data_IF_709716248228
#
_entry.id   IF_709716248228
#
_cell.length_a   1.000
_cell.length_b   1.000
_cell.length_c   1.000
_cell.angle_alpha   90.00
_cell.angle_beta   90.00
_cell.angle_gamma   90.00
#
_symmetry.space_group_name_H-M   'P 1'
#
loop_
_entity.id
_entity.type
_entity.pdbx_description
1 polymer ?
#
# COMPACT_ATOMS: atom_id res chain seq x y z
N UNK A 1 -17.13 7.40 -17.22
CA UNK A 1 -16.94 5.75 -17.21
C UNK A 1 -16.41 5.36 -15.97
N UNK A 2 -17.05 3.90 -15.79
CA UNK A 2 -16.82 3.06 -14.40
C UNK A 2 -14.77 2.42 -14.70
N UNK A 3 -14.47 2.64 -14.01
CA UNK A 3 -13.24 2.39 -13.59
C UNK A 3 -12.64 0.57 -13.44
N UNK A 4 -12.07 -0.07 -13.93
CA UNK A 4 -11.26 -1.64 -13.52
C UNK A 4 -11.01 -1.19 -12.53
N UNK A 5 -11.22 -2.29 -11.63
CA UNK A 5 -11.09 -2.52 -10.52
C UNK A 5 -10.77 -3.55 -10.24
N UNK A 6 -9.73 -4.09 -8.92
CA UNK A 6 -10.19 -5.66 -8.65
C UNK A 6 -10.37 -5.58 -7.14
N UNK A 7 -11.09 -6.54 -6.40
CA UNK A 7 -11.38 -6.46 -5.12
C UNK A 7 -10.62 -8.15 -5.10
N UNK A 8 -10.33 -7.96 -4.02
CA UNK A 8 -10.40 -9.27 -3.16
C UNK A 8 -11.49 -10.30 -2.89
N UNK A 9 -10.99 -11.59 -3.49
CA UNK A 9 -11.70 -12.55 -3.24
C UNK A 9 -12.22 -13.25 -1.44
N UNK A 10 -11.47 -12.48 -1.01
CA UNK A 10 -11.47 -12.86 0.43
C UNK A 10 -12.61 -11.85 1.25
N UNK A 11 -13.04 -10.98 0.27
CA UNK A 11 -14.87 -10.20 1.05
C UNK A 11 -15.38 -11.08 1.24
N UNK A 12 -15.48 -12.19 0.72
CA UNK A 12 -16.26 -13.55 0.52
C UNK A 12 -16.41 -14.32 1.75
N UNK A 13 -14.81 -14.28 2.75
CA UNK A 13 -14.20 -14.93 4.00
C UNK A 13 -14.76 -14.03 4.72
N UNK A 14 -15.41 -13.05 4.25
CA UNK A 14 -16.04 -12.34 6.07
C UNK A 14 -15.32 -11.35 6.69
N UNK A 15 -14.50 -10.81 6.20
CA UNK A 15 -14.30 -9.40 6.76
C UNK A 15 -14.25 -8.34 6.05
N UNK A 16 -15.24 -7.68 6.46
CA UNK A 16 -16.40 -6.51 6.08
C UNK A 16 -15.48 -5.20 5.94
N UNK A 17 -14.57 -5.56 5.21
CA UNK A 17 -13.80 -4.07 4.69
C UNK A 17 -13.88 -2.90 4.03
N UNK A 18 -14.52 -1.56 3.27
CA UNK A 18 -14.19 -1.27 2.10
C UNK A 18 -12.58 -1.07 1.25
N UNK A 19 -12.72 -1.84 0.70
CA UNK A 19 -11.03 -1.67 -0.54
C UNK A 19 -11.10 -1.88 -1.90
N UNK A 20 -10.11 -1.09 -2.37
CA UNK A 20 -10.19 -1.43 -3.78
C UNK A 20 -8.66 -1.35 -4.52
N UNK A 21 -8.46 -2.07 -5.55
CA UNK A 21 -7.55 -1.90 -6.15
C UNK A 21 -7.54 -1.51 -7.58
N UNK A 22 -7.26 -0.49 -7.92
CA UNK A 22 -7.08 0.25 -9.09
C UNK A 22 -6.55 -0.65 -10.62
N UNK A 23 -6.96 -0.65 -11.49
CA UNK A 23 -5.84 -1.15 -12.65
C UNK A 23 -5.70 -0.05 -13.55
N UNK A 24 -4.31 0.27 -14.26
CA UNK A 24 -4.57 1.25 -15.27
C UNK A 24 -5.32 0.78 -16.62
N UNK A 25 -5.98 1.77 -17.00
CA UNK A 25 -7.11 1.74 -18.21
C UNK A 25 -6.98 2.95 -19.16
N UNK A 26 -6.47 2.38 -19.96
CA UNK A 26 -5.92 3.50 -21.31
C UNK A 26 -7.46 4.01 -21.95
N UNK A 27 -8.42 3.40 -21.82
CA UNK A 27 -9.77 3.95 -22.30
C UNK A 27 -9.93 5.65 -21.64
N UNK A 28 -9.38 5.82 -20.19
CA UNK A 28 -9.56 6.53 -19.55
C UNK A 28 -8.53 7.87 -19.90
N UNK A 29 -9.07 9.05 -19.09
CA UNK A 29 -8.32 10.55 -19.02
C UNK A 29 -7.49 10.21 -18.31
N UNK A 30 -6.08 10.50 -18.46
CA UNK A 30 -4.86 10.01 -17.59
C UNK A 30 -4.40 8.27 -17.44
N UNK A 31 -5.12 7.69 -18.23
CA UNK A 31 -4.66 6.31 -18.47
C UNK A 31 -5.25 5.58 -16.59
N UNK A 32 -5.92 6.30 -16.23
CA UNK A 32 -6.03 6.06 -14.74
C UNK A 32 -5.18 6.49 -13.93
N UNK A 33 -4.27 6.85 -14.22
CA UNK A 33 -3.40 7.97 -12.96
C UNK A 33 -4.28 8.28 -11.84
N UNK A 34 -3.72 8.34 -10.74
CA UNK A 34 -4.16 7.97 -9.33
C UNK A 34 -2.92 9.38 -8.98
N UNK A 35 -2.03 9.84 -9.14
CA UNK A 35 -0.40 10.63 -8.87
C UNK A 35 -0.75 11.60 -9.13
N UNK A 36 -0.33 13.03 -8.23
CA UNK A 36 -0.32 14.09 -8.92
C UNK A 36 1.02 14.34 -9.66
N UNK A 37 2.33 13.65 -9.42
CA UNK A 37 3.71 13.44 -9.42
C UNK A 37 3.74 13.59 -11.20
N UNK A 38 2.84 12.53 -11.88
CA UNK A 38 2.85 12.07 -13.05
C UNK A 38 1.53 12.34 -14.10
N UNK A 39 0.44 13.07 -13.32
CA UNK A 39 -0.70 12.85 -14.06
C UNK A 39 -1.61 14.58 -13.96
N UNK A 40 -2.18 14.98 -14.67
CA UNK A 40 -2.69 15.97 -14.77
C UNK A 40 -4.45 16.27 -13.62
N UNK A 41 -3.88 17.35 -13.10
CA UNK A 41 -4.71 17.76 -11.66
C UNK A 41 -5.58 17.38 -11.72
N UNK A 42 -6.49 17.54 -12.49
CA UNK A 42 -8.55 17.24 -13.05
C UNK A 42 -8.47 15.90 -13.10
N UNK A 43 -7.68 15.06 -13.75
CA UNK A 43 -8.05 13.87 -14.56
C UNK A 43 -7.60 13.06 -12.92
N UNK A 44 -6.78 13.13 -12.45
CA UNK A 44 -6.22 12.61 -11.06
C UNK A 44 -6.98 12.93 -9.95
N UNK A 45 -7.88 13.85 -9.44
CA UNK A 45 -8.77 14.21 -8.61
C UNK A 45 -10.21 13.34 -9.21
N UNK A 46 -10.22 13.46 -10.72
CA UNK A 46 -11.39 12.91 -10.77
C UNK A 46 -11.81 11.06 -11.23
N UNK A 47 -10.32 10.65 -11.26
CA UNK A 47 -9.93 9.28 -10.99
C UNK A 47 -10.07 8.79 -9.79
N UNK A 48 -9.18 9.34 -8.65
CA UNK A 48 -9.46 9.11 -7.33
C UNK A 48 -10.46 9.43 -6.55
N UNK A 49 -11.68 10.25 -7.33
CA UNK A 49 -13.27 10.25 -6.67
C UNK A 49 -14.00 8.72 -7.53
N UNK A 50 -13.88 8.61 -8.51
CA UNK A 50 -14.47 7.24 -9.42
C UNK A 50 -14.33 5.96 -8.53
N UNK A 51 -12.68 6.07 -8.36
CA UNK A 51 -12.15 4.91 -7.64
C UNK A 51 -12.55 4.45 -6.06
N UNK A 52 -12.48 5.25 -5.68
CA UNK A 52 -13.29 5.13 -4.10
C UNK A 52 -14.85 5.00 -4.14
N UNK A 53 -15.53 5.95 -4.58
CA UNK A 53 -16.99 5.35 -5.00
C UNK A 53 -17.27 4.45 -5.58
N UNK A 54 -16.41 3.50 -6.18
CA UNK A 54 -16.90 1.87 -6.41
C UNK A 54 -16.46 0.85 -5.18
N UNK A 55 -16.17 1.51 -3.87
CA UNK A 55 -16.14 1.11 -2.63
C UNK A 55 -16.72 1.83 -1.48
N UNK A 56 -17.52 2.47 -2.31
CA UNK A 56 -18.42 3.39 -1.11
C UNK A 56 -17.58 4.19 -0.02
N UNK A 57 -16.30 4.66 -0.63
CA UNK A 57 -15.15 5.51 0.10
C UNK A 57 -15.26 6.99 -0.54
N UNK A 58 -15.00 7.65 0.30
CA UNK A 58 -14.53 9.25 0.02
C UNK A 58 -13.42 9.25 -0.57
N UNK A 59 -13.18 10.58 -1.17
CA UNK A 59 -11.91 10.96 -1.81
C UNK A 59 -11.62 12.24 -0.40
N UNK A 60 -12.71 12.61 0.32
CA UNK A 60 -12.20 13.53 1.31
C UNK A 60 -11.54 12.77 2.42
N UNK A 61 -12.14 11.81 2.27
CA UNK A 61 -11.00 10.78 4.00
C UNK A 61 -10.33 9.97 2.95
N UNK A 62 -9.22 10.15 2.01
CA UNK A 62 -8.47 9.32 1.60
C UNK A 62 -6.91 9.86 2.07
N UNK A 63 -6.83 9.39 2.77
CA UNK A 63 -5.26 9.67 3.26
C UNK A 63 -4.17 8.71 2.73
N UNK A 64 -3.18 9.32 2.27
CA UNK A 64 -1.74 9.33 1.46
C UNK A 64 -0.69 9.87 2.13
N UNK A 65 0.54 8.86 2.59
CA UNK A 65 2.05 9.47 2.75
C UNK A 65 2.88 10.22 1.48
N UNK A 66 4.10 10.37 1.69
CA UNK A 66 5.16 10.68 1.14
C UNK A 66 5.71 9.75 0.69
N UNK A 67 5.85 8.76 -0.20
CA UNK A 67 6.20 7.17 -0.35
C UNK A 67 7.92 7.68 -0.78
N UNK A 68 8.73 7.10 -0.21
CA UNK A 68 10.19 7.22 -0.37
C UNK A 68 10.90 5.85 -0.78
N UNK A 69 9.99 4.86 -1.20
CA UNK A 69 10.52 3.05 -1.10
C UNK A 69 11.52 3.03 0.27
N UNK A 70 10.70 3.71 1.52
CA UNK A 70 11.83 2.99 2.73
C UNK A 70 10.98 1.70 3.44
N UNK A 71 11.02 1.78 4.79
CA UNK A 71 10.20 0.75 5.72
C UNK A 71 9.47 1.49 6.79
N UNK A 72 8.98 2.44 6.95
CA UNK A 72 8.39 3.07 7.61
C UNK A 72 6.63 3.36 7.72
N UNK A 73 6.07 2.84 8.10
CA UNK A 73 4.57 2.92 8.40
C UNK A 73 3.98 4.17 9.14
N UNK A 74 3.11 4.50 9.10
CA UNK A 74 2.24 5.35 9.94
C UNK A 74 1.15 4.92 10.26
N UNK A 75 0.81 5.76 11.66
CA UNK A 75 -0.86 5.44 12.25
C UNK A 75 -1.45 6.59 11.57
N UNK A 76 -3.00 6.91 11.18
CA UNK A 76 -3.49 7.82 10.57
C UNK A 76 -5.00 8.15 11.44
N UNK A 77 -5.04 9.21 12.17
CA UNK A 77 -5.66 9.33 13.32
C UNK A 77 -7.37 10.24 12.34
N UNK A 78 -8.40 10.87 12.72
CA UNK A 78 -9.34 10.92 12.04
C UNK A 78 -9.02 12.38 11.60
N UNK A 79 -8.84 13.24 12.30
CA UNK A 79 -7.98 14.37 12.36
C UNK A 79 -7.13 14.63 10.71
N UNK A 80 -6.31 13.69 10.90
CA UNK A 80 -5.44 13.53 9.85
C UNK A 80 -6.22 13.13 8.30
N UNK A 81 -8.07 12.69 8.33
CA UNK A 81 -8.01 12.35 7.43
C UNK A 81 -8.54 13.56 6.03
N UNK A 82 -7.94 12.65 4.85
CA UNK A 82 -8.33 13.53 3.74
C UNK A 82 -6.44 14.34 2.95
N UNK A 83 -5.99 14.16 3.81
CA UNK A 83 -4.16 14.63 3.84
C UNK A 83 -3.95 13.89 2.37
N UNK A 84 -2.81 14.63 1.86
CA UNK A 84 -2.48 14.11 0.63
C UNK A 84 -3.29 13.68 -0.53
N UNK A 85 -5.07 13.69 -0.18
CA UNK A 85 -5.95 13.51 -1.13
C UNK A 85 -6.14 14.10 -2.24
N UNK A 86 -6.17 15.58 -2.25
CA UNK A 86 -6.47 16.75 -3.02
C UNK A 86 -4.85 17.73 -3.60
N UNK A 87 -3.95 17.11 -2.89
CA UNK A 87 -3.21 17.89 -3.28
C UNK A 87 -1.84 17.15 -2.48
N UNK A 88 -0.48 17.35 -3.45
CA UNK A 88 0.64 15.86 -2.48
C UNK A 88 1.38 16.30 -1.62
N UNK A 89 1.17 17.86 -1.51
CA UNK A 89 2.34 18.43 -0.65
C UNK A 89 1.28 18.91 0.75
N UNK A 90 0.18 18.20 1.10
CA UNK A 90 -0.26 17.97 2.27
C UNK A 90 -0.28 16.43 2.79
N UNK A 91 0.29 15.58 1.84
CA UNK A 91 0.59 13.95 2.25
C UNK A 91 1.51 14.12 3.22
N UNK A 92 0.83 12.81 4.41
CA UNK A 92 1.42 12.63 5.08
C UNK A 92 3.12 12.50 5.17
N UNK A 93 3.75 12.69 6.28
CA UNK A 93 4.74 12.63 5.92
C UNK A 93 6.23 11.55 5.66
N UNK A 94 7.35 11.45 5.33
CA UNK A 94 7.79 10.64 4.43
C UNK A 94 7.49 8.82 5.17
N UNK A 95 6.48 8.17 4.58
CA UNK A 95 6.56 6.94 4.85
C UNK A 95 5.74 5.87 3.41
N UNK A 96 6.05 4.97 3.32
CA UNK A 96 5.85 3.45 2.73
C UNK A 96 4.25 3.02 3.00
N UNK A 97 4.24 2.94 4.88
CA UNK A 97 2.87 2.36 4.93
C UNK A 97 2.32 3.71 5.46
N UNK A 98 0.58 3.32 5.63
CA UNK A 98 -0.66 3.91 6.42
C UNK A 98 -1.12 2.95 6.68
N UNK A 99 -1.35 3.29 8.18
CA UNK A 99 -2.96 2.31 8.71
C UNK A 99 -3.83 2.95 10.00
N UNK A 100 -4.84 2.35 9.69
CA UNK A 100 -5.74 3.33 10.85
C UNK A 100 -6.84 2.19 11.64
N UNK A 101 -7.37 2.49 12.81
CA UNK A 101 -8.25 2.20 13.26
C UNK A 101 -9.50 3.15 13.05
N UNK A 102 -9.58 4.65 13.08
CA UNK A 102 -10.71 5.26 13.05
C UNK A 102 -11.75 5.32 11.82
N UNK A 103 -12.86 4.92 12.73
CA UNK A 103 -14.01 4.88 11.78
C UNK A 103 -14.22 5.71 10.55
N UNK A 104 -14.58 5.34 9.20
CA UNK A 104 -14.33 6.12 7.94
C UNK A 104 -13.47 6.71 7.48
N UNK A 105 -12.30 6.64 7.88
CA UNK A 105 -10.56 7.10 7.26
C UNK A 105 -10.30 6.11 6.14
N UNK A 106 -10.00 6.65 5.00
CA UNK A 106 -9.09 5.82 4.25
C UNK A 106 -7.52 6.30 4.36
N UNK A 107 -7.01 4.76 4.23
CA UNK A 107 -5.31 4.64 3.90
C UNK A 107 -5.19 4.38 2.05
N UNK A 108 -4.22 4.84 1.24
CA UNK A 108 -4.02 4.40 0.62
C UNK A 108 -2.63 4.55 0.61
N UNK A 109 -1.85 4.09 -1.05
CA UNK A 109 -0.41 3.78 -1.52
C UNK A 109 -0.79 4.05 -2.76
N UNK A 110 0.22 4.53 -3.60
CA UNK A 110 0.29 4.50 -5.10
C UNK A 110 1.39 3.74 -5.58
N UNK A 111 0.92 2.81 -6.54
CA UNK A 111 2.19 1.78 -7.00
C UNK A 111 2.07 1.90 -8.82
N UNK A 112 3.43 1.62 -9.19
CA UNK A 112 3.84 1.30 -10.76
C UNK A 112 4.50 0.14 -10.28
N UNK A 113 4.54 -1.06 -11.12
CA UNK A 113 5.35 -1.95 -10.76
C UNK A 113 5.53 -2.53 -9.40
N UNK A 114 5.56 -1.88 -8.31
CA UNK A 114 5.76 -2.37 -6.74
C UNK A 114 4.46 -3.08 -6.51
N UNK A 115 4.46 -3.77 -5.40
CA UNK A 115 3.82 -4.22 -5.04
C UNK A 115 2.63 -3.50 -3.95
N UNK A 116 1.69 -3.35 -3.67
CA UNK A 116 0.89 -2.82 -2.84
C UNK A 116 0.49 -3.80 -1.97
N UNK A 117 0.40 -3.76 -0.64
CA UNK A 117 -0.31 -4.56 0.51
C UNK A 117 -1.53 -3.69 1.16
N UNK A 118 -2.45 -4.44 1.04
CA UNK A 118 -3.80 -3.82 1.30
C UNK A 118 -3.70 -4.86 3.19
N UNK A 119 -3.78 -4.64 4.21
CA UNK A 119 -4.37 -5.45 5.55
C UNK A 119 -5.24 -5.20 6.30
N UNK A 120 -5.76 -6.07 7.03
CA UNK A 120 -6.91 -5.65 7.82
C UNK A 120 -6.62 -7.03 9.26
N UNK A 121 -7.43 -6.42 10.13
CA UNK A 121 -7.70 -7.53 10.96
C UNK A 121 -8.23 -8.10 10.74
N UNK A 122 -8.85 -9.16 11.26
CA UNK A 122 -10.27 -10.46 10.96
C UNK A 122 -11.67 -9.96 11.52
N UNK A 123 -11.50 -8.86 12.13
CA UNK A 123 -12.86 -7.88 12.35
C UNK A 123 -12.88 -6.82 11.69
N UNK A 124 -11.61 -6.27 11.00
CA UNK A 124 -11.97 -4.91 10.36
C UNK A 124 -11.78 -3.69 10.94
N UNK A 125 -11.69 -3.87 12.26
CA UNK A 125 -11.33 -2.65 13.06
C UNK A 125 -9.82 -2.17 12.80
N UNK A 126 -9.31 -2.42 12.01
CA UNK A 126 -7.71 -2.22 11.58
C UNK A 126 -7.23 -2.27 10.39
N UNK A 127 -6.30 -1.40 9.61
CA UNK A 127 -6.68 -1.35 8.61
C UNK A 127 -5.28 -0.51 8.22
N UNK A 128 -4.72 -1.25 6.65
CA UNK A 128 -3.22 -0.88 6.14
C UNK A 128 -3.23 -0.70 4.89
N UNK A 129 -2.75 0.16 4.30
CA UNK A 129 -2.00 0.07 2.66
C UNK A 129 -0.68 0.88 2.50
N UNK A 130 0.50 -0.61 1.91
CA UNK A 130 1.54 -0.19 2.97
C UNK A 130 2.41 -0.62 0.56
N UNK A 131 3.16 0.09 0.51
CA UNK A 131 3.74 0.33 -0.72
C UNK A 131 5.15 -0.53 -0.51
N UNK A 132 5.17 -1.82 -1.00
CA UNK A 132 6.62 -2.64 -0.65
C UNK A 132 7.40 -2.59 -2.43
N UNK A 133 7.57 -1.44 -2.89
CA UNK A 133 8.96 -1.78 -3.59
C UNK A 133 10.09 -2.26 -3.21
N UNK A 134 11.10 -2.98 -3.59
CA UNK A 134 12.14 -3.33 -3.50
C UNK A 134 12.57 -3.23 -2.49
N UNK A 135 13.65 -1.87 -2.51
CA UNK A 135 14.00 -1.05 -1.10
C UNK A 135 13.29 -1.31 0.25
N UNK A 136 12.07 -1.18 0.42
CA UNK A 136 11.07 -1.33 1.32
C UNK A 136 10.74 -2.79 1.82
N UNK A 137 11.10 -3.47 0.79
CA UNK A 137 10.94 -5.32 0.96
C UNK A 137 12.18 -5.80 1.64
N UNK A 138 13.17 -5.64 1.08
CA UNK A 138 14.74 -5.89 1.44
C UNK A 138 14.69 -4.82 3.22
N UNK A 139 14.04 -3.23 3.18
CA UNK A 139 14.20 -2.97 4.62
C UNK A 139 13.01 -3.97 5.54
N UNK A 140 12.06 -4.50 4.78
CA UNK A 140 11.45 -5.15 6.19
C UNK A 140 10.15 -4.77 6.26
N UNK A 141 9.61 -3.94 5.19
CA UNK A 141 8.26 -2.94 5.52
C UNK A 141 7.14 -3.71 5.80
N UNK A 142 6.87 -4.87 5.21
CA UNK A 142 5.95 -5.82 5.73
C UNK A 142 5.76 -6.34 7.42
N UNK A 143 6.71 -6.56 7.61
CA UNK A 143 7.12 -6.88 9.07
C UNK A 143 7.01 -6.15 10.03
N UNK A 144 7.30 -4.58 9.50
CA UNK A 144 7.14 -3.42 10.47
C UNK A 144 5.74 -3.35 10.27
N UNK A 145 4.59 -3.65 9.17
CA UNK A 145 3.47 -3.05 8.77
C UNK A 145 2.85 -4.00 10.32
N UNK A 146 2.94 -5.44 10.25
CA UNK A 146 2.45 -6.32 11.43
C UNK A 146 2.62 -6.16 12.39
N UNK A 147 4.34 -5.85 12.74
CA UNK A 147 4.31 -5.46 14.30
C UNK A 147 4.02 -3.85 14.57
N UNK A 148 3.40 -2.83 13.62
CA UNK A 148 2.85 -1.80 14.02
C UNK A 148 1.20 -2.25 14.42
N UNK A 149 0.58 -3.32 13.89
CA UNK A 149 -0.81 -3.55 13.97
C UNK A 149 -0.84 -3.87 15.54
N UNK A 150 0.37 -5.06 16.25
CA UNK A 150 0.36 -5.21 17.34
C UNK A 150 0.20 -4.32 18.48
N UNK A 151 1.41 -3.41 17.57
CA UNK A 151 2.01 -2.21 18.93
C UNK A 151 0.96 -0.68 19.06
N UNK A 152 0.12 -0.76 17.74
CA UNK A 152 -1.13 0.56 17.59
C UNK A 152 -2.20 0.15 17.77
N UNK A 153 -2.98 -1.33 17.81
CA UNK A 153 -4.18 -1.34 17.94
C UNK A 153 -4.22 -3.13 18.47
N UNK A 154 -3.48 -3.23 18.97
CA UNK A 154 -3.61 -5.10 19.86
C UNK A 154 -3.59 -6.03 19.10
N UNK A 155 -3.08 -5.69 17.97
CA UNK A 155 -3.46 -6.64 17.07
C UNK A 155 -2.69 -7.65 16.61
N UNK A 156 -3.33 -9.43 16.92
CA UNK A 156 -1.91 -9.86 16.96
C UNK A 156 -1.93 -10.68 15.71
N UNK A 157 -0.33 -10.58 15.28
CA UNK A 157 0.12 -11.03 13.60
C UNK A 157 -0.29 -11.97 13.22
N UNK A 158 -1.15 -13.44 14.19
CA UNK A 158 -1.77 -14.30 13.10
C UNK A 158 -3.51 -14.09 13.16
N UNK A 159 -3.79 -12.89 12.94
CA UNK A 159 -4.67 -12.03 13.29
C UNK A 159 -4.86 -11.34 11.79
N UNK A 160 -3.84 -10.78 11.87
CA UNK A 160 -3.82 -9.75 9.95
C UNK A 160 -3.88 -10.64 9.01
N UNK A 161 -4.18 -10.07 8.17
CA UNK A 161 -4.43 -10.85 6.78
C UNK A 161 -4.04 -9.60 5.81
N UNK A 162 -3.27 -10.07 4.66
CA UNK A 162 -3.10 -9.45 3.66
C UNK A 162 -3.27 -9.24 2.45
N UNK A 163 -3.58 -8.68 1.41
CA UNK A 163 -3.94 -8.51 0.03
C UNK A 163 -2.92 -8.10 -0.55
N UNK A 164 -2.51 -9.04 -1.62
CA UNK A 164 -1.29 -8.32 -2.64
C UNK A 164 -1.69 -8.19 -3.63
N UNK A 165 -1.58 -6.79 -4.04
CA UNK A 165 -1.68 -5.84 -5.65
C UNK A 165 -1.39 -6.94 -6.67
N UNK A 166 -1.63 -7.00 -8.12
CA UNK A 166 -0.59 -6.94 -9.02
C UNK A 166 0.52 -6.26 -9.25
N UNK A 167 1.49 -6.53 -9.24
CA UNK A 167 2.44 -6.55 -9.27
C UNK A 167 3.64 -6.55 -10.94
N UNK A 168 4.77 -6.18 -10.87
CA UNK A 168 5.68 -6.73 -11.73
C UNK A 168 6.32 -8.20 -11.45
N UNK A 169 6.73 -8.97 -12.30
CA UNK A 169 6.66 -10.65 -11.92
C UNK A 169 7.93 -10.86 -12.29
N UNK A 170 8.56 -12.06 -11.07
CA UNK A 170 9.82 -12.19 -11.10
C UNK A 170 10.60 -12.27 -12.59
N UNK A 171 9.85 -12.59 -13.82
CA UNK A 171 10.54 -12.92 -15.15
C UNK A 171 10.72 -11.86 -15.74
N UNK A 172 9.99 -10.32 -15.53
CA UNK A 172 10.02 -9.28 -16.05
C UNK A 172 10.92 -8.20 -15.49
N UNK A 173 11.57 -8.63 -14.20
CA UNK A 173 12.18 -7.33 -13.44
C UNK A 173 13.89 -8.04 -13.94
N UNK A 174 14.45 -7.24 -14.58
CA UNK A 174 15.61 -6.80 -15.62
C UNK A 174 16.31 -5.56 -14.37
N UNK A 175 16.75 -6.15 -13.40
CA UNK A 175 17.49 -5.80 -12.28
C UNK A 175 18.67 -6.82 -11.66
N UNK A 176 20.11 -6.03 -12.22
CA UNK A 176 21.19 -7.05 -12.49
C UNK A 176 21.53 -7.02 -10.65
N UNK A 177 22.60 -8.11 -10.68
CA UNK A 177 23.25 -8.78 -9.43
C UNK A 177 23.43 -8.06 -8.03
N UNK A 178 22.30 -8.71 -7.73
CA UNK A 178 21.98 -8.40 -6.07
C UNK A 178 21.70 -9.87 -5.61
N UNK A 179 21.98 -10.86 -5.58
CA UNK A 179 21.56 -11.92 -5.08
C UNK A 179 20.17 -11.24 -3.39
N UNK A 180 19.11 -11.46 -3.90
CA UNK A 180 18.23 -11.57 -2.94
C UNK A 180 18.34 -13.14 -2.15
N UNK A 181 19.19 -13.49 -1.17
CA UNK A 181 19.36 -14.74 -0.63
C UNK A 181 17.87 -14.41 0.47
N UNK A 182 16.53 -15.38 0.12
CA UNK A 182 15.83 -15.47 0.96
C UNK A 182 15.79 -16.55 1.79
N UNK A 183 16.71 -16.69 3.11
CA UNK A 183 16.59 -17.79 3.94
C UNK A 183 15.60 -18.69 4.22
N UNK A 184 15.23 -19.48 3.81
CA UNK A 184 14.02 -20.29 3.91
C UNK A 184 13.90 -21.01 5.64
N UNK A 185 14.32 -19.93 6.51
CA UNK A 185 14.32 -20.54 7.75
C UNK A 185 12.52 -20.12 8.09
N UNK A 186 12.22 -21.63 9.31
CA UNK A 186 11.42 -21.62 9.88
C UNK A 186 10.77 -20.11 10.57
N UNK A 187 10.05 -19.68 10.44
CA UNK A 187 9.72 -18.04 10.96
C UNK A 187 10.22 -17.48 12.07
N UNK A 188 10.77 -16.41 11.39
CA UNK A 188 11.50 -15.66 12.29
C UNK A 188 12.67 -15.67 13.33
N UNK A 189 13.94 -15.13 11.89
CA UNK A 189 14.82 -14.51 12.83
C UNK A 189 15.96 -14.39 11.36
N UNK A 190 15.45 -13.65 9.71
CA UNK A 190 16.62 -13.01 9.07
C UNK A 190 17.58 -12.28 9.59
N UNK A 191 18.88 -12.53 9.04
CA UNK A 191 19.54 -11.65 9.11
C UNK A 191 20.14 -11.52 7.57
N UNK A 192 20.02 -10.08 7.77
CA UNK A 192 20.35 -9.98 6.22
C UNK A 192 22.07 -9.47 5.91
N UNK A 193 22.70 -10.18 5.39
CA UNK A 193 23.96 -9.69 5.68
C UNK A 193 24.45 -9.34 3.58
N UNK A 194 25.05 -8.04 3.75
CA UNK A 194 25.43 -7.83 2.20
C UNK A 194 26.69 -8.45 2.19
N UNK A 195 26.84 -9.29 1.24
CA UNK A 195 28.60 -9.35 1.10
C UNK A 195 28.59 -8.27 -0.19
N UNK A 196 30.30 -7.92 0.06
CA UNK A 196 30.75 -6.51 -0.46
C UNK A 196 30.88 -7.14 -1.81
N UNK A 197 31.49 -6.31 -2.67
CA UNK A 197 31.71 -7.17 -4.25
C UNK A 197 33.41 -7.69 -3.74
N UNK A 198 33.43 -8.88 -4.10
CA UNK A 198 34.81 -9.20 -4.48
C UNK A 198 35.26 -7.76 -5.41
N UNK A 199 36.73 -7.28 -5.02
CA UNK A 199 37.45 -6.36 -5.89
C UNK A 199 38.16 -7.54 -6.29
N UNK A 200 38.10 -6.70 -7.90
CA UNK A 200 38.76 -7.25 -8.95
C UNK A 200 40.37 -7.21 -8.75
#
# INVERSE_FOLDING_TARGET
>A
MKPKVLRSTLLQRGIPVPHVFSLRDTSLPGFGNASFLSGERAEVLQFRKNILRESGLSIDRLTLAFQEHGAQVLRVETEQAGRGSMNHDECLGPADGLMTASPGVAVGVLVADCCCLLMADLNGSAVGAIHAGWRGTQSGIAMNAVRSFQAEFGVPAPSVRAWISPSISAEKISGGRGSLEFDQGPMGRGRLSAQRPLAD
#
